data_IF_750802352902
#
_entry.id   IF_750802352902
#
_cell.length_a   1.000
_cell.length_b   1.000
_cell.length_c   1.000
_cell.angle_alpha   90.00
_cell.angle_beta   90.00
_cell.angle_gamma   90.00
#
_symmetry.space_group_name_H-M   'P 1'
#
loop_
_entity.id
_entity.type
_entity.pdbx_description
1 polymer ?
#
# COMPACT_ATOMS: atom_id res chain seq x y z
N UNK A 1 8.32 -8.49 15.69
CA UNK A 1 6.92 -9.17 15.34
C UNK A 1 7.49 -10.34 13.94
N UNK A 2 6.81 -11.09 13.99
CA UNK A 2 6.66 -12.51 12.64
C UNK A 2 5.68 -11.77 11.84
N UNK A 3 6.12 -11.90 10.62
CA UNK A 3 5.18 -12.05 9.58
C UNK A 3 3.91 -13.32 9.34
N UNK A 4 2.85 -13.25 9.76
CA UNK A 4 1.39 -14.29 9.88
C UNK A 4 1.00 -13.65 8.59
N UNK A 5 0.34 -14.86 7.93
CA UNK A 5 -1.02 -14.75 7.23
C UNK A 5 -2.02 -14.32 7.81
N UNK A 6 -2.74 -13.89 7.54
CA UNK A 6 -4.21 -13.44 7.83
C UNK A 6 -5.39 -14.38 7.94
N UNK A 7 -5.34 -14.59 6.87
CA UNK A 7 -6.33 -15.66 6.23
C UNK A 7 -5.78 -17.04 5.81
N UNK A 8 -5.59 -18.03 6.96
CA UNK A 8 -4.78 -19.40 6.28
C UNK A 8 -5.86 -20.41 5.45
N UNK A 9 -6.92 -20.24 5.17
CA UNK A 9 -7.51 -20.81 4.42
C UNK A 9 -7.52 -20.21 3.22
N UNK A 10 -7.74 -19.28 2.94
CA UNK A 10 -7.35 -18.56 1.96
C UNK A 10 -5.87 -18.56 1.38
N UNK A 11 -4.90 -18.01 1.75
CA UNK A 11 -3.35 -18.66 1.82
C UNK A 11 -2.90 -20.17 1.39
N UNK A 12 -3.10 -20.76 2.02
CA UNK A 12 -2.87 -22.44 2.24
C UNK A 12 -4.28 -23.40 1.64
N UNK A 13 -5.13 -23.49 2.14
CA UNK A 13 -6.20 -25.05 2.04
C UNK A 13 -6.69 -24.80 1.40
N UNK A 14 -7.52 -23.32 1.08
CA UNK A 14 -8.60 -23.32 -0.69
C UNK A 14 -8.29 -24.45 -1.46
N UNK A 15 -8.99 -25.31 -1.54
CA UNK A 15 -8.27 -26.38 -3.06
C UNK A 15 -8.98 -25.51 -4.62
N UNK A 16 -9.64 -24.46 -3.87
CA UNK A 16 -10.68 -23.59 -5.47
C UNK A 16 -9.95 -22.38 -5.80
N UNK A 17 -8.97 -22.21 -5.91
CA UNK A 17 -8.38 -20.63 -5.84
C UNK A 17 -8.03 -20.67 -7.91
N UNK A 18 -9.30 -20.67 -8.28
CA UNK A 18 -9.41 -20.70 -9.81
C UNK A 18 -8.09 -21.38 -10.48
N UNK A 19 -7.67 -22.36 -10.45
CA UNK A 19 -7.06 -23.49 -10.90
C UNK A 19 -7.60 -24.87 -10.37
N UNK A 20 -7.13 -25.87 -11.25
CA UNK A 20 -7.80 -27.04 -10.74
C UNK A 20 -6.53 -27.79 -10.47
N UNK A 21 -6.52 -27.63 -8.69
CA UNK A 21 -5.44 -27.83 -7.90
C UNK A 21 -5.59 -29.44 -7.77
N UNK A 22 -4.74 -30.51 -7.99
CA UNK A 22 -4.42 -32.14 -7.93
C UNK A 22 -5.33 -31.91 -6.72
N UNK A 23 -5.56 -33.30 -6.59
CA UNK A 23 -6.41 -34.04 -5.29
C UNK A 23 -5.43 -34.05 -3.98
N UNK A 24 -4.26 -33.82 -4.07
CA UNK A 24 -3.19 -34.15 -3.09
C UNK A 24 -3.08 -32.97 -2.84
N UNK A 25 -3.91 -31.36 -2.77
CA UNK A 25 -3.37 -30.33 -1.93
C UNK A 25 -2.03 -29.80 -1.79
N UNK A 26 -0.70 -30.02 -2.73
CA UNK A 26 0.40 -29.49 -2.79
C UNK A 26 0.28 -27.79 -3.23
N UNK A 27 -0.73 -27.76 -4.01
CA UNK A 27 -0.95 -26.79 -4.47
C UNK A 27 -2.04 -25.80 -4.09
N UNK A 28 -2.27 -25.94 -3.20
CA UNK A 28 -3.88 -25.42 -2.43
C UNK A 28 -3.25 -24.08 -1.75
N UNK A 29 -4.87 -23.11 -1.97
CA UNK A 29 -4.68 -21.16 -1.47
C UNK A 29 -3.82 -20.99 -2.58
N UNK A 30 -4.00 -19.16 -2.12
CA UNK A 30 -3.20 -18.30 -3.09
C UNK A 30 -1.58 -19.03 -3.99
N UNK A 31 -0.66 -19.34 -2.34
CA UNK A 31 0.54 -19.66 -2.30
C UNK A 31 0.63 -20.77 -3.10
N UNK A 32 -0.27 -21.77 -3.51
CA UNK A 32 -0.20 -22.78 -4.15
C UNK A 32 -0.49 -22.55 -6.14
N UNK A 33 -1.59 -21.47 -5.86
CA UNK A 33 -1.87 -21.04 -7.45
C UNK A 33 -0.92 -20.21 -7.98
N UNK A 34 0.08 -19.12 -7.02
CA UNK A 34 1.00 -18.54 -7.15
C UNK A 34 2.41 -19.54 -7.99
N UNK A 35 2.61 -20.67 -7.31
CA UNK A 35 3.86 -21.70 -8.39
C UNK A 35 2.98 -21.96 -9.04
N UNK A 36 1.79 -22.71 -9.49
CA UNK A 36 1.45 -22.37 -10.89
C UNK A 36 1.69 -21.94 -11.86
N UNK A 37 1.20 -20.17 -11.44
CA UNK A 37 1.35 -19.33 -12.34
C UNK A 37 2.80 -19.20 -12.69
N UNK A 38 3.81 -19.22 -11.51
CA UNK A 38 5.54 -19.02 -12.16
C UNK A 38 5.72 -20.17 -12.82
N UNK A 39 5.22 -21.22 -12.90
CA UNK A 39 5.58 -22.42 -14.11
C UNK A 39 5.09 -22.75 -15.10
N UNK A 40 3.67 -21.27 -15.43
CA UNK A 40 3.27 -21.19 -16.68
C UNK A 40 4.00 -19.99 -17.04
N UNK A 41 4.18 -18.94 -16.03
CA UNK A 41 4.97 -17.70 -16.86
C UNK A 41 6.42 -17.45 -16.14
N UNK A 42 7.26 -18.19 -16.41
CA UNK A 42 8.48 -18.03 -14.99
C UNK A 42 9.40 -16.58 -15.52
N UNK A 43 8.78 -15.58 -16.15
CA UNK A 43 8.81 -13.99 -15.79
C UNK A 43 8.66 -13.54 -15.43
N UNK A 44 7.35 -13.88 -14.80
CA UNK A 44 6.43 -13.28 -13.83
C UNK A 44 6.97 -12.95 -12.41
N UNK A 45 6.62 -12.08 -11.58
CA UNK A 45 7.41 -11.65 -10.45
C UNK A 45 6.08 -11.36 -10.25
N UNK A 46 5.89 -12.01 -8.66
CA UNK A 46 5.33 -12.35 -7.44
C UNK A 46 5.82 -12.03 -6.35
N UNK A 47 4.99 -10.88 -5.48
CA UNK A 47 5.54 -10.51 -4.67
C UNK A 47 4.28 -10.77 -3.59
N UNK A 48 4.71 -9.90 -2.33
CA UNK A 48 3.25 -10.08 -0.99
C UNK A 48 3.30 -8.68 0.06
N UNK A 49 2.32 -8.07 -0.41
CA UNK A 49 2.13 -7.04 0.67
C UNK A 49 1.68 -6.84 1.49
N UNK A 50 2.29 -6.27 2.95
CA UNK A 50 2.72 -6.27 4.03
C UNK A 50 1.67 -4.92 5.04
N UNK A 51 0.58 -4.76 5.13
CA UNK A 51 -0.15 -4.21 6.39
C UNK A 51 -1.63 -3.63 5.12
N UNK A 52 -1.62 -2.56 4.84
CA UNK A 52 -3.00 -2.16 4.30
C UNK A 52 -3.68 -1.63 5.45
N UNK A 53 -4.89 -0.82 4.74
CA UNK A 53 -5.45 0.03 5.67
C UNK A 53 -6.12 -0.89 7.13
N UNK A 54 -6.35 -1.93 7.64
CA UNK A 54 -7.13 -2.44 8.51
C UNK A 54 -5.56 -3.62 9.53
N UNK A 55 -4.67 -3.39 9.02
CA UNK A 55 -3.13 -3.91 9.39
C UNK A 55 -1.90 -3.13 9.36
N UNK A 56 -2.25 -1.69 9.41
CA UNK A 56 -1.18 -0.54 9.90
C UNK A 56 -1.11 -0.44 11.28
N UNK A 57 -1.71 -0.78 12.21
CA UNK A 57 -2.04 -0.39 13.28
C UNK A 57 -0.79 -0.99 14.07
N UNK A 58 0.20 -1.42 13.24
CA UNK A 58 1.86 -2.20 14.51
C UNK A 58 2.71 -1.18 14.12
N UNK A 59 2.40 -0.97 12.84
CA UNK A 59 3.69 -0.35 11.90
C UNK A 59 4.53 1.00 13.14
N UNK A 60 3.94 1.90 13.87
CA UNK A 60 4.54 2.76 14.62
C UNK A 60 5.29 2.03 15.32
N UNK A 61 4.80 0.93 16.40
CA UNK A 61 5.33 0.29 16.93
C UNK A 61 6.89 -0.13 16.45
N UNK A 62 6.79 -1.09 15.12
CA UNK A 62 7.81 -1.55 14.44
C UNK A 62 8.92 -0.56 14.04
N UNK A 63 8.09 0.58 13.91
CA UNK A 63 9.01 1.44 13.16
C UNK A 63 9.93 2.55 14.42
N UNK A 64 9.59 2.37 15.78
CA UNK A 64 9.92 3.23 16.69
C UNK A 64 11.15 2.71 16.96
N UNK A 65 12.12 1.85 16.91
CA UNK A 65 13.12 1.52 17.85
C UNK A 65 14.40 1.00 16.47
N UNK A 66 14.93 0.80 16.44
CA UNK A 66 16.07 0.27 15.39
C UNK A 66 16.44 -1.53 15.51
N UNK A 67 15.86 -1.87 17.32
CA UNK A 67 16.14 -3.28 17.36
C UNK A 67 14.58 -4.06 16.55
N UNK A 68 12.94 -2.52 16.60
CA UNK A 68 12.36 -3.64 16.20
C UNK A 68 12.24 -3.74 14.88
N UNK A 69 13.02 -2.40 14.35
CA UNK A 69 13.08 -2.30 12.69
C UNK A 69 13.99 -3.68 12.15
N UNK A 70 15.08 -3.41 12.83
CA UNK A 70 16.03 -5.09 12.25
C UNK A 70 15.23 -6.27 12.69
N UNK A 71 14.78 -6.36 13.43
CA UNK A 71 13.83 -7.54 13.72
C UNK A 71 13.08 -7.78 12.73
N UNK A 72 12.10 -6.71 12.32
CA UNK A 72 10.92 -7.24 11.09
C UNK A 72 11.49 -7.30 10.16
N UNK A 73 12.44 -6.16 9.41
CA UNK A 73 13.06 -6.37 8.61
C UNK A 73 13.80 -7.64 8.27
N UNK A 74 14.14 -8.87 8.91
CA UNK A 74 14.68 -10.13 9.14
C UNK A 74 13.55 -10.63 8.79
N UNK A 75 12.55 -10.86 9.08
CA UNK A 75 11.06 -11.32 9.26
C UNK A 75 10.70 -11.24 7.75
N UNK A 76 10.73 -10.40 7.13
CA UNK A 76 10.49 -9.82 5.79
C UNK A 76 10.97 -10.64 5.27
N UNK A 77 12.08 -10.19 5.15
CA UNK A 77 13.81 -10.92 4.12
C UNK A 77 13.52 -12.64 3.95
N UNK A 78 13.70 -12.93 5.47
CA UNK A 78 13.44 -14.27 5.46
C UNK A 78 12.26 -15.18 5.10
N UNK A 79 11.06 -14.40 5.16
CA UNK A 79 9.28 -14.79 4.64
C UNK A 79 9.71 -14.72 3.56
N UNK A 80 9.87 -13.69 2.52
CA UNK A 80 10.17 -13.72 0.94
C UNK A 80 10.90 -14.99 0.33
N UNK A 81 11.86 -14.67 1.03
CA UNK A 81 12.81 -15.88 0.95
C UNK A 81 12.17 -17.36 0.65
N UNK A 82 11.42 -17.82 2.03
CA UNK A 82 11.13 -19.16 2.31
C UNK A 82 10.04 -19.41 1.22
N UNK A 83 8.94 -18.42 1.06
CA UNK A 83 7.97 -18.66 0.25
C UNK A 83 8.49 -18.32 -1.81
N UNK A 84 9.69 -17.88 -1.64
CA UNK A 84 10.45 -17.93 -3.19
C UNK A 84 9.59 -16.40 -3.61
N UNK A 85 9.23 -15.38 -2.74
CA UNK A 85 8.70 -14.64 -3.71
C UNK A 85 9.84 -13.28 -4.22
N UNK A 86 9.73 -12.48 -5.45
CA UNK A 86 10.20 -11.54 -5.79
C UNK A 86 10.53 -10.13 -5.29
N UNK A 87 9.68 -10.18 -4.36
CA UNK A 87 9.32 -8.53 -3.92
C UNK A 87 7.92 -8.80 -2.70
N UNK A 88 8.58 -8.02 -1.74
CA UNK A 88 8.13 -7.26 -0.64
C UNK A 88 7.32 -5.74 -1.20
N UNK A 89 5.92 -5.18 -0.63
CA UNK A 89 5.52 -4.12 -0.78
C UNK A 89 4.81 -3.87 0.52
N UNK A 90 5.50 -2.70 0.85
CA UNK A 90 4.96 -2.32 2.37
C UNK A 90 4.00 -1.04 2.55
N UNK A 91 2.72 -1.31 2.73
CA UNK A 91 1.43 -0.65 2.61
C UNK A 91 1.18 -0.23 4.36
N UNK A 92 2.22 0.54 4.88
CA UNK A 92 1.31 1.56 5.64
C UNK A 92 0.50 2.40 5.71
N UNK A 93 -0.28 2.75 6.13
CA UNK A 93 -1.83 3.57 6.07
C UNK A 93 -1.86 4.41 7.10
N UNK A 94 -1.79 5.44 7.90
CA UNK A 94 -0.06 5.76 6.85
C UNK A 94 0.66 6.38 8.06
N UNK A 95 2.19 6.73 7.90
CA UNK A 95 3.17 7.10 8.71
C UNK A 95 2.49 8.79 9.11
N UNK A 96 2.40 8.47 10.49
CA UNK A 96 2.07 10.32 10.83
C UNK A 96 0.67 10.15 11.56
N UNK A 97 -0.27 9.25 10.81
CA UNK A 97 -2.10 9.06 11.08
C UNK A 97 -2.01 8.68 12.52
N UNK A 98 -2.85 9.51 12.99
CA UNK A 98 -3.96 9.11 14.07
C UNK A 98 -4.92 9.00 13.68
N UNK A 99 -5.56 7.69 13.54
CA UNK A 99 -6.61 7.03 13.00
C UNK A 99 -7.40 6.17 14.23
N UNK A 100 -8.45 6.07 14.49
CA UNK A 100 -9.44 4.89 15.10
C UNK A 100 -9.32 4.06 14.05
N UNK A 101 -9.70 2.59 14.80
CA UNK A 101 -10.02 1.50 14.34
C UNK A 101 -11.55 2.42 13.81
N UNK A 102 -11.59 1.09 12.15
CA UNK A 102 -12.43 1.24 11.09
C UNK A 102 -13.36 0.32 11.58
N UNK A 103 -14.56 0.66 12.19
CA UNK A 103 -15.23 -0.72 12.40
C UNK A 103 -16.34 -1.38 11.73
N UNK A 104 -16.53 -0.57 10.24
CA UNK A 104 -17.09 -0.88 8.88
C UNK A 104 -15.87 -2.32 8.38
N UNK A 105 -14.60 -1.62 8.38
CA UNK A 105 -13.68 -2.58 8.25
C UNK A 105 -13.53 -3.84 7.86
N UNK A 106 -14.62 -4.69 6.56
CA UNK A 106 -14.52 -6.00 6.02
C UNK A 106 -14.74 -7.29 6.94
N UNK A 107 -15.26 -6.68 7.99
CA UNK A 107 -15.61 -8.06 8.85
C UNK A 107 -15.34 -8.86 9.58
N UNK A 108 -13.95 -8.71 8.85
CA UNK A 108 -12.88 -9.86 9.19
C UNK A 108 -11.44 -9.64 9.53
N UNK A 109 -11.02 -8.45 9.69
CA UNK A 109 -9.56 -7.88 10.20
C UNK A 109 -9.74 -6.80 11.11
N UNK A 110 -9.40 -7.62 12.59
CA UNK A 110 -9.31 -6.98 13.86
C UNK A 110 -8.11 -5.51 13.33
N UNK A 111 -8.84 -4.32 12.94
CA UNK A 111 -8.35 -3.06 12.77
C UNK A 111 -8.18 -2.68 14.15
N UNK A 112 -6.91 -2.23 14.11
CA UNK A 112 -6.48 -1.57 15.61
C UNK A 112 -6.13 0.45 15.44
N UNK A 113 -6.73 0.41 14.11
CA UNK A 113 -6.85 1.99 13.94
C UNK A 113 -4.86 2.04 13.41
N UNK A 114 -4.57 3.37 13.57
CA UNK A 114 -2.91 3.37 13.48
C UNK A 114 -2.91 4.68 14.44
N UNK A 115 -2.10 4.81 14.95
CA UNK A 115 -1.78 5.13 16.48
C UNK A 115 -0.07 6.19 15.92
N UNK A 116 -0.17 7.12 14.41
CA UNK A 116 1.10 7.67 14.90
C UNK A 116 1.73 8.86 15.33
N UNK A 117 2.85 9.31 15.21
CA UNK A 117 3.85 10.66 15.54
C UNK A 117 4.69 11.18 14.16
N UNK A 118 4.52 12.53 14.95
CA UNK A 118 5.38 13.04 13.91
C UNK A 118 6.69 12.69 13.33
N UNK A 119 7.53 11.81 14.31
CA UNK A 119 8.49 10.63 14.27
C UNK A 119 8.57 9.63 13.34
N UNK A 120 7.45 9.66 12.96
CA UNK A 120 7.22 8.59 11.74
C UNK A 120 7.62 8.62 10.32
N UNK A 121 7.88 9.96 10.04
CA UNK A 121 8.68 10.34 8.98
C UNK A 121 9.65 9.94 8.65
N UNK A 122 10.39 10.02 9.83
CA UNK A 122 11.42 9.59 10.12
C UNK A 122 11.95 7.98 9.79
N UNK A 123 11.25 7.62 10.60
CA UNK A 123 10.77 5.82 11.74
C UNK A 123 10.58 5.02 10.34
N UNK A 124 9.87 5.72 8.82
CA UNK A 124 9.40 4.91 7.98
C UNK A 124 10.74 4.96 7.21
N UNK A 125 11.19 5.91 6.66
CA UNK A 125 12.49 6.03 6.18
C UNK A 125 13.49 4.31 6.44
N UNK A 126 13.81 4.82 8.08
CA UNK A 126 14.37 4.31 8.75
C UNK A 126 14.20 2.40 8.55
N UNK A 127 12.79 2.38 8.56
CA UNK A 127 12.00 1.18 8.78
C UNK A 127 12.68 0.49 6.95
N UNK A 128 12.21 1.46 6.38
CA UNK A 128 12.47 1.00 4.53
C UNK A 128 13.86 0.42 4.75
N UNK A 129 14.81 1.52 4.81
CA UNK A 129 16.50 1.10 4.94
C UNK A 129 16.45 -0.19 5.56
N UNK A 130 16.03 -0.71 6.57
CA UNK A 130 16.59 -2.02 7.55
C UNK A 130 15.73 -3.25 6.59
N UNK A 131 14.58 -3.14 5.86
CA UNK A 131 14.03 -4.06 4.91
C UNK A 131 15.15 -4.06 3.81
N UNK A 132 15.37 -2.92 3.20
CA UNK A 132 16.48 -3.04 2.32
C UNK A 132 17.79 -3.76 2.08
N UNK A 133 18.31 -3.22 3.72
CA UNK A 133 19.33 -4.02 3.87
C UNK A 133 19.26 -5.46 3.97
N UNK A 134 18.22 -6.20 5.11
CA UNK A 134 18.08 -7.51 5.18
C UNK A 134 17.56 -8.41 3.40
N UNK A 135 17.08 -7.82 2.90
CA UNK A 135 16.37 -8.36 1.53
C UNK A 135 17.95 -8.61 0.73
N UNK A 136 19.28 -7.48 0.65
CA UNK A 136 20.00 -7.88 -0.04
C UNK A 136 20.95 -8.67 0.28
N UNK A 137 20.77 -8.61 1.85
CA UNK A 137 21.30 -9.75 2.48
C UNK A 137 21.30 -11.15 2.18
N UNK A 138 19.61 -11.54 2.09
CA UNK A 138 19.06 -12.53 1.13
C UNK A 138 19.69 -12.63 0.63
N UNK A 139 19.44 -11.76 -1.28
CA UNK A 139 19.63 -11.37 -2.40
C UNK A 139 21.45 -11.71 -2.60
N UNK A 140 22.17 -11.54 -1.73
CA UNK A 140 23.27 -12.27 -1.96
C UNK A 140 23.95 -13.26 -1.61
N UNK A 141 23.36 -14.45 -0.80
CA UNK A 141 23.18 -15.83 -1.47
C UNK A 141 22.19 -16.33 -1.72
N UNK A 142 20.98 -16.00 -2.64
CA UNK A 142 20.74 -16.72 -3.19
C UNK A 142 20.73 -16.03 -4.94
N UNK A 143 22.00 -15.08 -4.81
CA UNK A 143 22.09 -14.37 -6.55
C UNK A 143 20.99 -13.49 -7.12
N UNK A 144 20.13 -13.23 -6.39
CA UNK A 144 18.77 -12.37 -6.57
C UNK A 144 18.65 -11.37 -6.15
N UNK A 145 18.26 -10.20 -6.90
CA UNK A 145 17.31 -8.85 -6.20
C UNK A 145 15.99 -9.31 -5.48
N UNK A 146 15.90 -9.09 -4.58
CA UNK A 146 14.60 -8.81 -4.02
C UNK A 146 14.01 -7.57 -4.25
N UNK A 147 12.98 -7.17 -4.95
CA UNK A 147 12.79 -5.88 -4.90
C UNK A 147 11.75 -5.26 -3.49
N UNK A 148 11.69 -4.14 -3.04
CA UNK A 148 10.96 -3.34 -2.04
C UNK A 148 10.11 -2.78 -2.64
N UNK A 149 8.99 -2.37 -3.26
CA UNK A 149 8.03 -1.52 -3.15
C UNK A 149 7.27 -0.81 -1.86
N UNK A 150 6.94 0.38 -2.02
CA UNK A 150 5.60 1.04 -1.40
C UNK A 150 4.26 1.43 -1.82
N UNK A 151 3.20 1.15 -1.06
CA UNK A 151 2.33 1.64 -1.27
C UNK A 151 1.85 3.75 -0.48
N UNK A 152 1.63 4.01 -1.25
CA UNK A 152 1.89 5.54 -0.51
C UNK A 152 0.11 6.25 -1.07
N UNK A 153 0.03 7.00 -0.28
CA UNK A 153 -1.13 8.14 -0.49
C UNK A 153 -1.18 8.86 -1.27
N UNK A 154 -1.79 9.51 -2.42
CA UNK A 154 -2.24 10.05 -3.20
C UNK A 154 -3.10 11.73 -2.95
N UNK A 155 -2.94 11.65 -1.35
CA UNK A 155 -3.37 13.07 -0.83
C UNK A 155 -2.05 13.67 -0.03
N UNK A 156 -1.95 14.78 -0.72
CA UNK A 156 -1.18 15.81 0.13
C UNK A 156 -0.72 16.09 1.36
N UNK A 157 -1.78 15.88 2.32
CA UNK A 157 -1.80 15.46 3.29
C UNK A 157 -0.68 14.72 3.87
N UNK A 158 -1.26 13.23 3.60
CA UNK A 158 -0.27 11.79 3.61
C UNK A 158 1.39 12.18 3.25
N UNK A 159 1.41 12.54 2.42
CA UNK A 159 2.43 12.66 1.22
C UNK A 159 3.27 13.53 1.93
N UNK A 160 2.85 14.81 2.56
CA UNK A 160 3.50 15.68 3.21
C UNK A 160 4.75 14.75 4.77
N UNK A 161 4.07 13.82 4.79
CA UNK A 161 4.90 13.31 5.91
C UNK A 161 5.81 11.63 5.26
N UNK A 162 6.03 11.80 3.86
CA UNK A 162 7.28 10.72 3.59
C UNK A 162 8.52 11.95 3.21
N UNK A 163 9.94 11.44 3.35
CA UNK A 163 10.71 11.79 2.65
C UNK A 163 11.22 11.24 1.20
N UNK A 164 10.63 11.34 0.03
CA UNK A 164 10.12 10.98 -1.23
C UNK A 164 11.53 10.98 -1.87
N UNK A 165 12.47 11.72 -1.28
CA UNK A 165 14.20 11.97 -1.61
C UNK A 165 15.14 10.78 -1.20
N UNK A 166 14.62 10.44 -0.20
CA UNK A 166 15.28 9.45 0.46
C UNK A 166 14.24 7.84 0.56
N UNK A 167 13.12 7.55 0.33
CA UNK A 167 12.48 6.83 0.00
C UNK A 167 12.67 5.92 -1.35
N UNK A 168 12.86 7.11 -2.22
CA UNK A 168 12.89 6.47 -3.59
C UNK A 168 14.10 5.78 -4.08
N UNK A 169 15.39 6.39 -3.29
CA UNK A 169 16.60 6.21 -3.33
C UNK A 169 16.46 4.55 -3.03
N UNK A 170 15.75 3.87 -1.89
CA UNK A 170 15.51 2.90 -0.91
C UNK A 170 14.75 1.65 -1.67
N UNK A 171 13.46 2.08 -2.42
CA UNK A 171 12.59 0.83 -3.35
C UNK A 171 12.84 1.39 -4.59
N UNK A 172 12.43 0.05 -4.77
CA UNK A 172 12.40 -0.24 -6.47
C UNK A 172 11.47 0.65 -6.97
N UNK A 173 9.98 0.70 -6.30
CA UNK A 173 9.03 1.55 -7.22
C UNK A 173 8.13 1.76 -6.30
N UNK A 174 7.24 2.98 -5.97
CA UNK A 174 6.50 3.20 -5.05
C UNK A 174 4.65 3.48 -6.20
N UNK A 175 4.02 2.70 -5.55
CA UNK A 175 2.60 2.29 -5.87
C UNK A 175 2.08 3.42 -5.36
N UNK A 176 1.82 4.96 -6.48
CA UNK A 176 0.71 5.71 -5.83
C UNK A 176 -0.89 5.39 -5.36
N UNK A 177 -1.59 5.21 -4.71
CA UNK A 177 -2.92 4.69 -4.83
C UNK A 177 -3.37 6.14 -5.19
N UNK A 178 -3.87 5.93 -6.01
CA UNK A 178 -4.64 7.29 -6.88
C UNK A 178 -5.99 7.04 -6.96
N UNK A 179 -6.76 5.97 -5.97
CA UNK A 179 -8.31 5.73 -5.72
C UNK A 179 -8.32 6.23 -4.43
N UNK A 180 -9.74 5.94 -4.61
CA UNK A 180 -10.38 5.74 -3.18
C UNK A 180 -10.18 7.26 -2.48
N UNK A 181 -10.16 8.73 -3.72
CA UNK A 181 -9.99 9.88 -2.94
C UNK A 181 -10.61 10.46 -2.79
N UNK A 182 -11.97 10.05 -3.13
CA UNK A 182 -13.45 10.37 -2.20
C UNK A 182 -14.24 9.40 -2.26
N UNK A 183 -15.22 9.43 -1.41
CA UNK A 183 -15.77 8.19 -0.81
C UNK A 183 -17.25 8.38 -0.06
N UNK A 184 -18.43 7.83 0.39
CA UNK A 184 -19.16 8.07 1.52
C UNK A 184 -18.95 8.21 2.84
N UNK A 185 -17.50 8.63 3.19
CA UNK A 185 -16.61 9.55 4.27
C UNK A 185 -16.67 11.01 3.94
N UNK A 186 -16.54 11.48 3.00
CA UNK A 186 -16.67 13.37 2.32
C UNK A 186 -18.12 13.80 2.88
N UNK A 187 -18.06 15.10 2.80
CA UNK A 187 -19.03 15.82 2.98
C UNK A 187 -20.28 15.98 1.58
N UNK A 188 -18.93 15.27 0.37
CA UNK A 188 -19.77 15.84 -1.54
C UNK A 188 -19.58 14.36 -2.23
N UNK A 189 -20.33 14.18 -2.93
CA UNK A 189 -20.28 13.55 -4.18
C UNK A 189 -19.07 13.93 -5.32
N UNK A 190 -17.50 13.11 -5.58
CA UNK A 190 -17.09 12.84 -6.32
C UNK A 190 -16.23 11.70 -6.70
N UNK A 191 -15.48 12.08 -7.87
CA UNK A 191 -15.04 11.02 -8.22
C UNK A 191 -13.81 10.33 -7.53
N UNK A 192 -14.13 9.28 -7.32
CA UNK A 192 -12.97 8.32 -6.33
C UNK A 192 -11.47 8.01 -6.84
N UNK A 193 -11.36 7.88 -8.22
CA UNK A 193 -10.44 8.32 -9.17
C UNK A 193 -9.97 9.29 -10.25
N UNK A 194 -10.25 10.37 -9.60
CA UNK A 194 -10.21 11.56 -10.94
C UNK A 194 -8.46 11.66 -11.67
N UNK A 195 -8.72 11.34 -12.76
CA UNK A 195 -7.42 12.20 -13.56
C UNK A 195 -7.38 13.56 -13.34
N UNK A 196 -7.84 14.47 -13.30
CA UNK A 196 -7.74 16.00 -13.22
C UNK A 196 -8.83 16.61 -12.45
N UNK A 197 -8.82 17.57 -11.32
CA UNK A 197 -8.91 17.89 -10.40
C UNK A 197 -10.07 18.82 -11.11
N UNK A 198 -11.78 18.39 -10.44
CA UNK A 198 -12.70 19.32 -11.08
C UNK A 198 -12.65 20.80 -10.54
N UNK A 199 -12.32 21.83 -11.37
CA UNK A 199 -12.54 23.03 -11.07
C UNK A 199 -13.94 23.89 -10.19
N UNK A 200 -14.86 22.40 -10.47
CA UNK A 200 -16.13 22.64 -9.10
C UNK A 200 -16.14 22.61 -7.92
N UNK A 201 -14.78 21.66 -7.42
CA UNK A 201 -14.58 21.24 -6.50
C UNK A 201 -13.21 21.72 -6.31
N UNK A 202 -12.87 22.81 -5.78
CA UNK A 202 -11.74 23.63 -5.32
C UNK A 202 -11.62 23.73 -3.85
N UNK A 203 -12.30 23.16 -3.10
CA UNK A 203 -12.22 22.94 -1.63
C UNK A 203 -11.77 21.63 -0.74
N UNK A 204 -10.87 20.85 -0.06
CA UNK A 204 -10.90 19.99 0.72
C UNK A 204 -10.36 18.57 -0.23
N UNK A 205 -10.73 17.77 0.20
CA UNK A 205 -10.31 16.43 -0.01
C UNK A 205 -11.01 16.47 -1.68
N UNK A 206 -11.79 17.46 -2.24
CA UNK A 206 -12.86 16.88 -3.27
C UNK A 206 -11.81 17.11 -4.52
N UNK A 207 -10.94 18.11 -4.35
CA UNK A 207 -9.81 18.33 -5.35
C UNK A 207 -9.07 17.91 -5.95
N UNK A 208 -8.94 16.19 -4.96
CA UNK A 208 -8.11 15.31 -5.33
C UNK A 208 -8.08 14.77 -6.49
N UNK A 209 -6.83 14.46 -6.87
CA UNK A 209 -6.89 13.82 -8.54
C UNK A 209 -5.31 13.42 -8.57
N UNK A 210 -5.45 12.05 -9.72
CA UNK A 210 -4.50 12.05 -10.24
C UNK A 210 -2.97 12.86 -10.52
N UNK A 211 -3.73 13.77 -11.19
CA UNK A 211 -2.75 14.93 -11.82
C UNK A 211 -2.24 15.95 -10.21
N UNK A 212 -3.01 16.29 -9.62
CA UNK A 212 -2.84 17.09 -8.29
C UNK A 212 -2.12 16.08 -7.35
N UNK A 213 -1.72 14.91 -7.37
CA UNK A 213 -0.61 13.74 -6.94
C UNK A 213 0.42 14.24 -7.60
N UNK A 214 0.41 14.33 -8.71
CA UNK A 214 1.87 14.26 -9.34
C UNK A 214 2.18 15.61 -9.41
N UNK A 215 1.43 16.66 -9.29
CA UNK A 215 1.84 18.05 -9.02
C UNK A 215 2.69 18.39 -7.79
N UNK A 216 1.53 18.05 -6.95
CA UNK A 216 2.22 17.61 -5.62
C UNK A 216 4.10 17.69 -5.09
N UNK A 217 4.35 16.09 -6.50
CA UNK A 217 5.93 16.18 -6.09
C UNK A 217 6.80 17.00 -7.02
N UNK A 218 6.09 17.10 -8.28
CA UNK A 218 6.96 17.93 -9.32
C UNK A 218 7.13 19.57 -8.60
N UNK A 219 6.10 20.08 -7.60
CA UNK A 219 6.34 21.38 -6.60
C UNK A 219 6.94 21.64 -5.87
N UNK A 220 7.42 20.44 -5.06
CA UNK A 220 8.18 19.83 -3.53
C UNK A 220 9.07 19.58 -4.32
N UNK A 221 9.41 18.52 -5.07
CA UNK A 221 10.24 18.07 -5.06
C UNK A 221 11.40 18.11 -6.72
N UNK A 222 11.00 18.97 -7.40
CA UNK A 222 10.80 19.32 -9.07
C UNK A 222 12.23 17.95 -9.48
N UNK A 223 13.65 17.79 -9.94
CA UNK A 223 13.94 16.62 -10.21
C UNK A 223 14.99 16.54 -9.15
N UNK A 224 14.25 16.08 -8.38
CA UNK A 224 15.23 15.81 -7.00
C UNK A 224 14.90 14.60 -6.56
N UNK A 225 13.71 13.98 -7.19
CA UNK A 225 13.27 12.27 -7.22
C UNK A 225 13.12 11.58 -8.77
N UNK A 226 13.28 10.33 -8.82
CA UNK A 226 13.55 9.52 -9.87
C UNK A 226 11.90 9.22 -9.86
N UNK A 227 10.91 9.78 -11.12
CA UNK A 227 9.79 10.15 -11.40
C UNK A 227 9.42 8.26 -11.92
N UNK A 228 10.67 7.95 -12.52
CA UNK A 228 10.54 6.67 -13.57
C UNK A 228 9.90 4.93 -12.46
N UNK A 229 10.02 5.60 -11.09
CA UNK A 229 10.00 4.74 -9.58
C UNK A 229 8.63 4.97 -9.40
N UNK A 230 7.64 5.77 -10.11
CA UNK A 230 6.40 6.28 -9.35
C UNK A 230 5.39 5.65 -10.28
N UNK A 231 4.78 4.49 -9.78
CA UNK A 231 3.74 3.83 -10.51
C UNK A 231 1.82 4.00 -10.14
N UNK A 232 1.33 5.07 -11.08
CA UNK A 232 0.28 5.32 -11.01
C UNK A 232 -1.10 4.15 -10.64
N UNK A 233 -1.64 4.09 -9.66
CA UNK A 233 -2.93 3.08 -9.57
C UNK A 233 -4.38 3.42 -9.86
N UNK A 234 -4.71 2.71 -10.37
CA UNK A 234 -5.98 2.30 -11.26
C UNK A 234 -6.78 1.50 -10.57
N UNK A 235 -7.90 2.14 -10.27
CA UNK A 235 -9.08 1.11 -9.31
C UNK A 235 -10.30 0.70 -10.80
N UNK A 236 -10.01 -0.87 -10.70
CA UNK A 236 -11.45 -1.12 -11.48
C UNK A 236 -12.28 -1.55 -10.97
N UNK A 237 -12.86 -0.43 -9.70
CA UNK A 237 -14.18 -0.81 -8.49
C UNK A 237 -14.74 1.14 -9.05
N UNK A 238 -15.78 0.97 -8.27
CA UNK A 238 -16.58 1.98 -7.89
C UNK A 238 -17.37 2.14 -6.82
N UNK A 239 -16.98 3.65 -6.39
CA UNK A 239 -18.11 4.01 -5.10
C UNK A 239 -19.33 4.80 -5.94
N UNK A 240 -20.09 4.33 -4.56
CA UNK A 240 -21.78 5.15 -4.99
C UNK A 240 -22.05 5.64 -3.29
N UNK A 241 -22.58 6.44 -3.87
CA UNK A 241 -23.47 7.31 -2.89
C UNK A 241 -25.18 7.20 -2.88
N UNK A 242 -25.88 6.74 -1.78
CA UNK A 242 -27.27 6.81 -1.47
C UNK A 242 -27.77 8.08 -0.81
N UNK A 243 -28.75 9.00 -0.52
CA UNK A 243 -29.24 9.50 -0.38
C UNK A 243 -28.47 11.33 -0.28
N UNK A 244 -28.36 10.99 -1.77
CA UNK A 244 -27.71 12.56 -1.89
C UNK A 244 -28.72 13.53 -1.84
N UNK A 245 -28.43 14.31 -1.41
CA UNK A 245 -29.36 15.84 -1.14
C UNK A 245 -28.81 16.64 -2.10
N UNK A 246 -29.33 17.58 -2.37
CA UNK A 246 -28.95 18.44 -3.76
C UNK A 246 -28.81 19.62 -2.70
N UNK A 247 -26.98 19.91 -3.02
CA UNK A 247 -26.74 21.25 -1.85
C UNK A 247 -27.65 22.73 -2.66
N UNK A 248 -28.43 23.24 -1.58
CA UNK A 248 -28.75 24.52 -1.90
C UNK A 248 -28.14 26.00 -1.74
N UNK A 249 -26.99 25.53 -0.69
CA UNK A 249 -25.89 26.58 -1.47
C UNK A 249 -25.24 26.93 -2.41
N UNK A 250 -25.35 25.97 -3.40
CA UNK A 250 -24.82 26.05 -4.10
C UNK A 250 -25.34 25.40 -5.66
N UNK A 251 -25.72 26.62 -5.95
CA UNK A 251 -26.93 26.25 -7.12
C UNK A 251 -26.43 25.60 -8.30
N UNK A 252 -24.84 26.15 -8.69
CA UNK A 252 -23.78 25.87 -10.10
C UNK A 252 -23.13 24.48 -10.01
N UNK A 253 -23.21 23.36 -8.85
CA UNK A 253 -22.76 22.02 -8.77
C UNK A 253 -23.86 20.90 -8.75
N UNK A 254 -24.38 21.42 -9.79
CA UNK A 254 -26.08 20.03 -10.13
C UNK A 254 -25.04 19.72 -11.41
N UNK A 255 -24.58 18.22 -11.13
CA UNK A 255 -24.29 17.01 -12.11
C UNK A 255 -24.66 16.43 -11.95
#
# INVERSE_FOLDING_TARGET
GDLITTDTWADYENPNVGFSVGTDNKYAGVLGAMVLLRQKYPNMKIGVSVGGWTRSGDFPKIAASETTRKNFANNVAKFVHYYGYDFVDIDWEYPTADRDPDPEGNGVAIDKGCKGSAADTQNYTLLLQAIRDALDSYGAKDNKHYELSVAMSASPKMMAAIEYEKVLKIVDFANMMTYDLNGAWGGFTAHQTALYTNPAYDEGDAGLSVDSCIKYLENKYGDNIDYSKIVVGVAPYTRGWKEVKKDTGREDRVS
#
